data_IF_859532757445
#
_entry.id   IF_859532757445
#
_cell.length_a   1.000
_cell.length_b   1.000
_cell.length_c   1.000
_cell.angle_alpha   90.00
_cell.angle_beta   90.00
_cell.angle_gamma   90.00
#
_symmetry.space_group_name_H-M   'P 1'
#
loop_
_entity.id
_entity.type
_entity.pdbx_description
1 polymer ?
#
# COMPACT_ATOMS: atom_id res chain seq x y z
N UNK A 1 2.28 3.68 19.09
CA UNK A 1 2.01 2.16 18.67
C UNK A 1 3.25 0.99 19.09
N UNK A 2 4.92 1.44 18.92
CA UNK A 2 5.65 0.76 19.43
C UNK A 2 5.46 0.99 20.98
N UNK A 3 5.97 1.78 21.71
CA UNK A 3 6.08 2.75 22.74
C UNK A 3 4.63 1.99 23.51
N UNK A 4 3.58 1.83 22.78
CA UNK A 4 2.51 1.29 23.55
C UNK A 4 2.25 -0.84 23.54
N UNK A 5 3.17 -1.10 23.04
CA UNK A 5 3.07 -2.82 22.80
C UNK A 5 2.81 -3.30 21.53
N UNK A 6 2.20 -1.91 20.71
CA UNK A 6 1.69 -2.48 19.56
C UNK A 6 0.91 -1.57 18.65
N UNK A 7 0.32 -1.75 17.26
CA UNK A 7 -1.06 -1.02 16.64
C UNK A 7 -1.04 -1.76 15.23
N UNK A 8 -2.48 -1.74 14.74
CA UNK A 8 -2.28 -2.02 13.61
C UNK A 8 -2.52 -0.32 12.17
N UNK A 9 -1.83 -0.13 11.30
CA UNK A 9 -2.01 0.59 10.20
C UNK A 9 -2.62 -0.31 9.29
N UNK A 10 -4.20 0.04 8.73
CA UNK A 10 -4.94 -0.23 7.68
C UNK A 10 -4.29 0.86 6.20
N UNK A 11 -4.20 0.12 5.55
CA UNK A 11 -4.05 1.26 4.37
C UNK A 11 -5.29 0.63 3.04
N UNK A 12 -5.40 1.71 2.22
CA UNK A 12 -6.64 1.16 1.35
C UNK A 12 -5.82 0.99 0.00
N UNK A 13 -5.65 0.10 -0.54
CA UNK A 13 -5.69 -0.77 -1.79
C UNK A 13 -6.67 -0.78 -3.16
N UNK A 14 -6.43 -1.13 -3.90
CA UNK A 14 -7.54 -0.94 -5.37
C UNK A 14 -7.10 -1.91 -6.00
N UNK A 15 -7.42 -2.97 -6.99
CA UNK A 15 -7.57 -3.93 -8.09
C UNK A 15 -6.17 -3.42 -9.27
N UNK A 16 -6.40 -1.82 -8.82
CA UNK A 16 -5.17 -0.99 -9.52
C UNK A 16 -3.54 -1.43 -9.33
N UNK A 17 -3.48 -1.45 -8.06
CA UNK A 17 -2.05 -1.60 -7.35
C UNK A 17 -1.58 -3.34 -7.47
N UNK A 18 -2.59 -4.24 -7.99
CA UNK A 18 -2.00 -5.58 -8.72
C UNK A 18 -1.97 -5.30 -10.29
N UNK A 19 -2.54 -4.65 -11.10
CA UNK A 19 -3.13 -4.58 -12.62
C UNK A 19 -2.97 -3.49 -12.87
N UNK A 20 -1.87 -2.92 -14.14
CA UNK A 20 -1.87 -1.90 -14.88
C UNK A 20 -3.21 -1.15 -15.61
N UNK A 21 -3.24 -0.21 -15.81
CA UNK A 21 -4.09 0.66 -17.05
C UNK A 21 -5.54 0.57 -15.90
N UNK A 22 -5.88 0.41 -14.88
CA UNK A 22 -6.77 1.08 -14.07
C UNK A 22 -6.66 2.18 -13.17
N UNK A 23 -7.47 3.39 -13.98
CA UNK A 23 -7.78 4.96 -13.80
C UNK A 23 -6.43 5.74 -14.13
N UNK A 24 -5.86 5.17 -14.88
CA UNK A 24 -4.44 6.18 -15.51
C UNK A 24 -3.35 5.90 -15.14
N UNK A 25 -2.15 6.71 -15.40
CA UNK A 25 -0.61 6.22 -15.03
C UNK A 25 -0.62 6.79 -13.54
N UNK A 26 -0.87 7.87 -13.07
CA UNK A 26 -0.67 8.39 -11.79
C UNK A 26 -1.21 7.67 -10.55
N UNK A 27 -2.72 7.03 -11.27
CA UNK A 27 -3.53 6.64 -9.95
C UNK A 27 -2.94 5.35 -9.94
N UNK A 28 -2.59 3.93 -11.57
CA UNK A 28 -2.40 3.12 -10.78
C UNK A 28 -0.56 3.24 -10.26
N UNK A 29 0.29 4.19 -10.68
CA UNK A 29 1.54 4.24 -10.05
C UNK A 29 1.46 4.56 -8.52
N UNK A 30 0.37 5.44 -7.99
CA UNK A 30 0.08 5.54 -6.89
C UNK A 30 -0.35 4.29 -6.17
N UNK A 31 -1.24 3.29 -6.69
CA UNK A 31 -1.62 2.45 -6.16
C UNK A 31 -0.87 1.23 -5.65
N UNK A 32 0.66 1.13 -6.78
CA UNK A 32 1.59 0.31 -6.74
C UNK A 32 2.03 0.55 -5.36
N UNK A 33 2.25 1.78 -5.06
CA UNK A 33 3.30 2.51 -4.41
C UNK A 33 2.47 2.02 -3.13
N UNK A 34 1.41 2.88 -2.76
CA UNK A 34 0.57 2.04 -1.16
C UNK A 34 0.71 0.78 -1.37
N UNK A 35 0.47 -0.24 -1.89
CA UNK A 35 0.66 -1.88 -1.86
C UNK A 35 2.32 -2.07 -1.45
N UNK A 36 3.19 -1.31 -2.13
CA UNK A 36 4.87 -2.06 -2.41
C UNK A 36 5.21 -1.46 -1.16
N UNK A 37 4.71 -0.11 -0.52
CA UNK A 37 5.20 0.63 0.85
C UNK A 37 4.90 -0.21 1.85
N UNK A 38 3.36 -0.47 1.75
CA UNK A 38 2.83 -1.46 3.33
C UNK A 38 3.64 -2.58 3.83
N UNK A 39 3.77 -3.35 2.15
CA UNK A 39 4.44 -4.95 2.30
C UNK A 39 5.81 -4.42 2.52
N UNK A 40 6.67 -3.40 2.34
CA UNK A 40 8.31 -3.30 2.42
C UNK A 40 7.63 -2.94 4.14
N UNK A 41 6.81 -2.06 4.89
CA UNK A 41 6.90 -1.52 6.48
C UNK A 41 7.04 -2.72 7.21
N UNK A 42 6.00 -4.11 6.10
CA UNK A 42 6.17 -5.62 7.26
C UNK A 42 7.25 -6.39 6.75
N UNK A 43 8.10 -6.24 5.74
CA UNK A 43 9.10 -7.13 5.31
C UNK A 43 10.39 -7.21 7.09
N UNK A 44 10.41 -8.26 7.46
CA UNK A 44 11.07 -8.49 8.32
C UNK A 44 12.78 -8.86 7.35
#
# INVERSE_FOLDING_TARGET
MLENGGGVVLNIGSGASFRGGMGGITYTSAKHGVVGFTWQLTAE
#
